data_IF_682854847676
#
_entry.id   IF_682854847676
#
_cell.length_a   1.000
_cell.length_b   1.000
_cell.length_c   1.000
_cell.angle_alpha   90.00
_cell.angle_beta   90.00
_cell.angle_gamma   90.00
#
_symmetry.space_group_name_H-M   'P 1'
#
loop_
_entity.id
_entity.type
_entity.pdbx_description
1 polymer ?
#
# COMPACT_ATOMS: atom_id res chain seq x y z
N UNK A 1 -16.94 57.74 -14.54
CA UNK A 1 -17.61 55.95 -14.49
C UNK A 1 -18.93 56.15 -13.76
N UNK A 2 -20.14 55.62 -14.01
CA UNK A 2 -21.04 55.31 -12.63
C UNK A 2 -20.88 53.92 -12.22
N UNK A 3 -20.37 53.64 -10.66
CA UNK A 3 -20.30 53.03 -10.23
C UNK A 3 -20.50 51.53 -10.18
N UNK A 4 -22.24 51.49 -10.95
CA UNK A 4 -22.70 50.45 -11.44
C UNK A 4 -21.25 49.64 -12.69
N UNK A 5 -20.99 50.20 -13.73
CA UNK A 5 -20.16 49.59 -15.05
C UNK A 5 -19.03 49.28 -13.67
N UNK A 6 -18.50 49.76 -12.83
CA UNK A 6 -17.04 49.35 -11.95
C UNK A 6 -17.43 48.17 -11.44
N UNK A 7 -18.81 47.63 -10.77
CA UNK A 7 -19.47 46.63 -10.63
C UNK A 7 -19.57 45.88 -11.04
N UNK A 8 -20.58 46.08 -12.87
CA UNK A 8 -21.15 44.74 -13.59
C UNK A 8 -19.26 44.19 -13.98
N UNK A 9 -18.00 45.15 -14.49
CA UNK A 9 -16.42 44.87 -14.85
C UNK A 9 -16.52 43.94 -13.76
N UNK A 10 -16.48 44.27 -12.43
CA UNK A 10 -15.78 43.28 -11.15
C UNK A 10 -16.20 42.08 -11.52
N UNK A 11 -17.77 41.89 -11.49
CA UNK A 11 -18.94 40.48 -11.60
C UNK A 11 -18.17 39.83 -12.68
N UNK A 12 -18.16 40.44 -14.12
CA UNK A 12 -17.82 39.83 -15.02
C UNK A 12 -16.25 39.23 -15.22
N UNK A 13 -15.46 39.77 -14.02
CA UNK A 13 -14.04 39.35 -14.41
C UNK A 13 -13.58 38.06 -13.14
N UNK A 14 -14.81 38.24 -12.16
CA UNK A 14 -14.75 37.36 -10.93
C UNK A 14 -15.65 36.17 -11.80
N UNK A 15 -16.46 35.52 -12.32
CA UNK A 15 -16.89 34.81 -13.18
C UNK A 15 -15.77 34.19 -14.53
N UNK A 16 -15.53 35.09 -14.84
CA UNK A 16 -14.38 34.77 -15.68
C UNK A 16 -13.04 34.13 -15.10
N UNK A 17 -12.64 34.12 -13.93
CA UNK A 17 -11.86 33.90 -12.96
C UNK A 17 -11.86 32.16 -12.66
N UNK A 18 -13.62 32.29 -12.05
CA UNK A 18 -13.86 31.18 -11.52
C UNK A 18 -14.30 30.11 -12.62
N UNK A 19 -14.70 30.42 -13.92
CA UNK A 19 -14.65 29.68 -15.42
C UNK A 19 -13.51 29.18 -15.62
N UNK A 20 -12.52 29.60 -15.07
CA UNK A 20 -10.82 29.25 -16.02
C UNK A 20 -10.33 28.48 -15.43
N UNK A 21 -10.79 28.61 -13.34
CA UNK A 21 -9.99 27.79 -12.65
C UNK A 21 -10.58 26.30 -12.53
N UNK A 22 -12.27 26.26 -12.94
CA UNK A 22 -12.63 24.84 -12.96
C UNK A 22 -12.14 24.62 -14.83
N UNK A 23 -12.09 25.23 -15.72
CA UNK A 23 -11.99 24.61 -16.76
C UNK A 23 -10.09 23.69 -16.52
N UNK A 24 -9.23 24.86 -16.47
CA UNK A 24 -8.43 24.22 -15.99
C UNK A 24 -7.95 23.10 -14.92
N UNK A 25 -8.91 23.08 -14.07
CA UNK A 25 -9.37 22.05 -13.05
C UNK A 25 -9.58 20.54 -13.80
N UNK A 26 -10.51 21.24 -14.51
CA UNK A 26 -11.07 19.70 -15.37
C UNK A 26 -9.94 19.47 -16.61
N UNK A 27 -9.57 20.10 -17.22
CA UNK A 27 -8.16 19.91 -18.12
C UNK A 27 -7.20 19.38 -17.27
N UNK A 28 -6.45 19.68 -16.32
CA UNK A 28 -5.75 19.27 -15.77
C UNK A 28 -5.85 17.30 -15.35
N UNK A 29 -6.90 17.50 -14.68
CA UNK A 29 -8.06 16.25 -14.03
C UNK A 29 -7.93 15.03 -15.18
N UNK A 30 -8.32 15.73 -16.83
CA UNK A 30 -8.81 14.67 -17.73
C UNK A 30 -7.04 14.53 -18.20
N UNK A 31 -6.05 15.36 -18.22
CA UNK A 31 -4.70 15.28 -18.54
C UNK A 31 -4.11 14.05 -17.96
N UNK A 32 -4.50 14.07 -16.43
CA UNK A 32 -3.76 12.54 -15.51
C UNK A 32 -4.21 11.36 -15.77
N UNK A 33 -5.90 11.34 -16.32
CA UNK A 33 -6.39 10.48 -16.31
C UNK A 33 -6.39 9.53 -17.92
N UNK A 34 -5.44 10.63 -18.75
CA UNK A 34 -4.93 10.06 -19.93
C UNK A 34 -3.11 9.72 -19.76
N UNK A 35 -2.97 9.99 -19.28
CA UNK A 35 -1.36 9.46 -18.64
C UNK A 35 -1.53 8.02 -18.92
N UNK A 36 -0.45 7.33 -20.24
CA UNK A 36 0.08 6.42 -20.55
C UNK A 36 1.34 6.10 -20.37
N UNK A 37 2.32 7.27 -19.56
CA UNK A 37 3.51 6.90 -19.51
C UNK A 37 3.62 6.59 -17.51
N UNK A 38 4.34 5.44 -16.90
CA UNK A 38 4.21 5.20 -16.01
C UNK A 38 5.58 6.52 -15.20
N UNK A 39 5.33 6.93 -14.07
CA UNK A 39 5.97 7.81 -13.11
C UNK A 39 6.57 7.35 -11.88
N UNK A 40 6.76 5.71 -11.80
CA UNK A 40 7.45 5.41 -10.98
C UNK A 40 8.54 4.55 -11.46
N UNK A 41 9.14 4.15 -10.76
CA UNK A 41 10.38 3.00 -10.94
C UNK A 41 10.55 1.80 -10.03
N UNK A 42 10.92 0.94 -10.25
CA UNK A 42 10.92 -0.07 -9.16
C UNK A 42 12.25 -0.79 -8.74
N UNK A 43 12.55 -0.79 -7.37
CA UNK A 43 13.75 -1.76 -6.86
C UNK A 43 13.47 -3.04 -6.57
N UNK A 44 14.22 -3.81 -6.47
CA UNK A 44 13.97 -5.09 -5.58
C UNK A 44 14.09 -5.02 -4.03
N UNK A 45 12.90 -5.46 -3.24
CA UNK A 45 12.99 -5.48 -2.00
C UNK A 45 12.81 -7.16 -1.54
N UNK A 46 13.13 -7.02 -0.04
CA UNK A 46 13.34 -8.97 0.16
C UNK A 46 12.25 -8.69 1.51
N UNK A 47 11.63 -9.84 1.59
CA UNK A 47 11.11 -10.63 2.90
C UNK A 47 12.17 -11.96 3.28
N UNK A 48 13.19 -11.92 4.35
CA UNK A 48 13.93 -12.80 4.16
C UNK A 48 14.83 -13.04 2.99
N UNK A 49 14.68 -14.06 2.41
CA UNK A 49 15.24 -14.74 1.14
C UNK A 49 14.18 -14.39 0.53
N UNK A 50 12.97 -14.12 0.42
CA UNK A 50 12.42 -13.53 -0.73
C UNK A 50 12.18 -12.42 -1.11
N UNK A 51 12.41 -11.80 -2.72
CA UNK A 51 12.90 -11.06 -3.41
C UNK A 51 11.25 -10.63 -3.60
N UNK A 52 10.71 -9.23 -4.11
CA UNK A 52 9.87 -8.59 -4.77
C UNK A 52 9.98 -7.23 -5.08
N UNK A 53 9.37 -6.88 -6.17
CA UNK A 53 9.55 -5.32 -6.34
C UNK A 53 8.82 -4.41 -5.98
N UNK A 54 9.45 -3.36 -5.58
CA UNK A 54 8.04 -2.53 -5.12
C UNK A 54 8.20 -0.94 -5.97
N UNK A 55 7.95 -0.69 -5.73
CA UNK A 55 7.71 0.92 -6.88
C UNK A 55 8.51 2.23 -5.71
N UNK A 56 8.72 3.17 -6.09
CA UNK A 56 8.80 4.50 -5.98
C UNK A 56 7.48 5.18 -5.22
N UNK A 57 7.50 6.01 -4.30
CA UNK A 57 6.54 6.51 -3.49
C UNK A 57 5.46 7.24 -5.04
N UNK A 58 3.91 7.12 -4.85
CA UNK A 58 3.23 7.30 -5.38
C UNK A 58 2.58 8.36 -4.27
N UNK A 59 1.42 9.16 -5.49
CA UNK A 59 0.57 10.05 -4.26
C UNK A 59 -1.01 9.08 -4.19
N UNK A 60 -1.50 8.82 -2.95
CA UNK A 60 -2.27 7.95 -2.88
C UNK A 60 -3.70 8.17 -3.50
N UNK A 61 -4.30 9.16 -4.43
CA UNK A 61 -5.36 9.26 -5.31
C UNK A 61 -4.78 9.16 -6.58
N UNK A 62 -3.47 8.70 -7.00
CA UNK A 62 -3.28 8.62 -8.27
C UNK A 62 -3.50 6.92 -8.64
N UNK A 63 -4.73 6.94 -9.02
CA UNK A 63 -5.31 5.46 -9.41
C UNK A 63 -5.13 5.17 -10.49
N UNK A 64 -4.81 5.67 -11.30
CA UNK A 64 -4.31 5.83 -13.02
C UNK A 64 -2.54 5.19 -12.72
N UNK A 65 -1.42 5.76 -11.68
CA UNK A 65 -0.35 5.14 -11.66
C UNK A 65 -0.87 3.61 -11.02
N UNK A 66 -1.66 3.55 -10.20
CA UNK A 66 -1.69 2.28 -9.92
C UNK A 66 -2.34 1.25 -10.82
N UNK A 67 -3.33 1.57 -11.67
CA UNK A 67 -4.01 0.86 -12.73
C UNK A 67 -2.79 0.42 -13.40
N UNK A 68 -1.79 1.62 -14.34
CA UNK A 68 -1.02 0.82 -14.77
C UNK A 68 0.25 -0.06 -14.43
N UNK A 69 0.51 0.19 -13.06
CA UNK A 69 1.24 -0.77 -12.44
C UNK A 69 0.84 -2.05 -12.58
N UNK A 70 -0.57 -2.19 -12.79
CA UNK A 70 -1.26 -3.72 -12.78
C UNK A 70 -1.16 -4.07 -13.75
N UNK A 71 -1.47 -3.32 -14.60
CA UNK A 71 -1.09 -3.39 -16.15
C UNK A 71 -0.11 -4.02 -16.73
N UNK A 72 1.67 -3.56 -15.83
CA UNK A 72 3.04 -4.04 -16.12
C UNK A 72 3.46 -5.57 -15.38
N UNK A 73 2.24 -5.61 -14.18
CA UNK A 73 2.43 -6.62 -13.39
C UNK A 73 1.42 -7.13 -13.50
N UNK A 74 0.63 -7.40 -14.59
CA UNK A 74 -0.68 -8.48 -14.03
C UNK A 74 -0.26 -9.50 -13.62
N UNK A 75 -1.31 -10.23 -12.71
CA UNK A 75 -0.96 -11.61 -12.23
C UNK A 75 -1.38 -12.90 -12.90
N UNK A 76 -0.31 -13.78 -12.53
CA UNK A 76 0.09 -14.75 -13.85
C UNK A 76 1.09 -14.26 -14.78
N UNK A 77 1.36 -13.21 -15.07
CA UNK A 77 2.37 -13.09 -15.57
C UNK A 77 3.90 -13.32 -15.50
N UNK A 78 4.72 -13.54 -16.11
CA UNK A 78 5.73 -13.88 -16.23
C UNK A 78 7.22 -12.40 -16.69
N UNK A 79 7.92 -12.42 -15.24
CA UNK A 79 8.99 -11.02 -15.47
C UNK A 79 9.67 -11.45 -15.24
N UNK A 80 10.95 -11.08 -15.57
CA UNK A 80 12.56 -11.18 -15.55
C UNK A 80 13.09 -10.16 -14.52
N UNK A 81 13.61 -10.73 -13.43
CA UNK A 81 13.73 -9.71 -12.08
C UNK A 81 15.78 -10.22 -11.73
N UNK A 82 16.30 -9.11 -11.47
CA UNK A 82 17.50 -9.11 -10.87
C UNK A 82 18.09 -9.36 -9.75
N UNK A 83 18.06 -10.77 -9.24
CA UNK A 83 18.23 -11.13 -7.67
C UNK A 83 19.94 -10.46 -7.75
N UNK A 84 20.39 -10.58 -7.05
CA UNK A 84 21.72 -10.81 -6.15
C UNK A 84 21.78 -11.58 -5.61
N UNK A 85 22.78 -12.51 -5.98
CA UNK A 85 22.81 -13.62 -4.98
C UNK A 85 23.79 -13.58 -4.20
N UNK A 86 23.65 -14.32 -3.03
CA UNK A 86 24.58 -14.33 -1.60
C UNK A 86 26.18 -14.22 -2.12
N UNK A 87 26.61 -14.27 -2.79
CA UNK A 87 27.80 -13.87 -3.71
C UNK A 87 27.83 -12.71 -4.09
N UNK A 88 27.04 -12.04 -4.14
CA UNK A 88 26.75 -10.30 -4.93
C UNK A 88 26.73 -10.45 -6.78
N UNK A 89 26.57 -11.97 -7.00
CA UNK A 89 25.94 -11.54 -8.84
C UNK A 89 25.00 -11.52 -9.33
N UNK A 90 25.22 -10.72 -9.76
CA UNK A 90 23.69 -10.26 -10.35
C UNK A 90 23.37 -11.30 -11.72
N UNK A 91 22.36 -12.60 -10.74
CA UNK A 91 21.46 -13.28 -12.14
C UNK A 91 20.18 -12.86 -12.40
N UNK A 92 19.58 -12.96 -13.50
CA UNK A 92 18.60 -12.55 -13.86
C UNK A 92 17.60 -13.90 -13.86
N UNK A 93 16.36 -14.05 -13.22
CA UNK A 93 15.33 -15.05 -13.13
C UNK A 93 14.16 -14.69 -13.27
N UNK A 94 13.53 -15.31 -14.92
CA UNK A 94 12.11 -15.43 -14.67
C UNK A 94 11.28 -15.89 -13.69
N UNK A 95 10.33 -14.89 -13.07
CA UNK A 95 9.59 -14.95 -12.01
C UNK A 95 7.89 -14.76 -12.26
N UNK A 96 7.22 -14.86 -11.61
CA UNK A 96 5.59 -15.33 -12.06
C UNK A 96 5.03 -14.31 -10.62
N UNK A 97 4.34 -12.94 -11.24
CA UNK A 97 3.58 -12.16 -10.26
C UNK A 97 2.32 -13.10 -9.74
N UNK A 98 2.35 -13.36 -8.48
CA UNK A 98 1.42 -14.34 -7.33
C UNK A 98 0.47 -12.69 -6.97
N UNK A 99 1.00 -11.87 -6.28
CA UNK A 99 0.24 -10.57 -5.92
C UNK A 99 0.49 -9.52 -5.87
N UNK A 100 -0.15 -8.49 -5.95
CA UNK A 100 0.34 -6.75 -6.05
C UNK A 100 -0.41 -6.59 -4.41
N UNK A 101 0.55 -5.87 -3.83
CA UNK A 101 0.38 -5.52 -2.35
C UNK A 101 0.41 -3.56 -2.63
N UNK A 102 -0.35 -3.11 -1.58
CA UNK A 102 -0.27 -1.78 -1.58
C UNK A 102 -0.41 -1.70 -0.37
N UNK A 103 0.87 -0.05 0.13
CA UNK A 103 1.12 0.13 1.26
C UNK A 103 1.26 1.25 1.76
N UNK A 104 1.00 2.02 3.05
CA UNK A 104 1.60 3.45 3.07
C UNK A 104 3.00 3.75 3.38
N UNK A 105 3.74 4.46 2.82
CA UNK A 105 4.89 4.93 2.99
C UNK A 105 5.25 5.85 3.65
N UNK A 106 4.40 6.74 3.80
CA UNK A 106 4.39 8.26 4.71
C UNK A 106 2.86 8.39 4.66
N UNK A 107 2.70 9.33 6.65
CA UNK A 107 1.47 9.38 6.98
C UNK A 107 0.84 10.82 6.35
N UNK A 108 -0.65 10.76 6.61
CA UNK A 108 -1.33 12.05 6.55
C UNK A 108 -0.35 13.31 7.58
N UNK A 109 -0.10 14.59 6.42
CA UNK A 109 -0.75 15.23 5.57
C UNK A 109 0.15 14.93 4.31
N UNK A 110 1.04 14.54 4.18
CA UNK A 110 2.18 13.96 2.94
C UNK A 110 1.80 12.42 2.50
N UNK A 111 0.96 11.99 2.87
CA UNK A 111 0.30 10.40 1.99
C UNK A 111 1.39 10.14 1.18
N UNK A 112 2.00 9.36 0.99
CA UNK A 112 2.57 8.50 0.01
C UNK A 112 1.95 6.96 0.20
N UNK A 113 2.04 6.24 -0.83
CA UNK A 113 1.58 5.05 -1.15
C UNK A 113 2.77 4.21 -1.92
N UNK A 114 2.95 2.80 -1.68
CA UNK A 114 4.10 2.20 -2.07
C UNK A 114 2.81 1.17 -3.31
N UNK A 115 3.18 0.47 -3.98
CA UNK A 115 2.84 -0.54 -4.48
C UNK A 115 3.80 -1.87 -4.98
N UNK A 116 3.85 -3.09 -4.81
CA UNK A 116 4.38 -4.31 -4.69
C UNK A 116 4.05 -5.12 -5.36
N UNK A 117 4.67 -5.96 -6.31
CA UNK A 117 4.78 -7.30 -6.75
C UNK A 117 5.28 -8.23 -6.33
N UNK A 118 4.75 -9.18 -6.11
CA UNK A 118 5.06 -10.23 -4.95
C UNK A 118 4.91 -11.55 -5.78
N UNK A 119 6.20 -12.53 -5.78
CA UNK A 119 6.20 -13.83 -7.04
C UNK A 119 5.76 -15.11 -5.81
N UNK A 120 5.33 -15.92 -7.56
CA UNK A 120 4.60 -17.14 -6.72
C UNK A 120 5.78 -18.57 -6.26
N UNK A 121 6.91 -18.31 -6.80
CA UNK A 121 7.86 -18.80 -6.65
C UNK A 121 8.06 -18.82 -4.86
N UNK A 122 7.88 -17.60 -4.21
CA UNK A 122 7.70 -18.20 -2.47
C UNK A 122 6.36 -17.97 -2.03
N UNK A 123 5.71 -18.03 -2.49
CA UNK A 123 4.28 -18.29 -1.99
C UNK A 123 3.59 -19.25 -0.93
N UNK A 124 3.61 -18.82 0.28
CA UNK A 124 3.55 -19.50 1.50
C UNK A 124 4.85 -20.01 2.12
N UNK A 125 6.33 -19.58 1.66
CA UNK A 125 7.20 -20.18 1.77
C UNK A 125 7.34 -19.15 3.38
N UNK A 126 6.99 -18.25 3.53
CA UNK A 126 7.26 -17.22 4.79
C UNK A 126 6.64 -17.86 6.01
N UNK A 127 5.47 -18.84 5.85
CA UNK A 127 4.85 -19.50 6.84
C UNK A 127 5.08 -20.81 7.52
N UNK A 128 4.85 -21.27 8.87
CA UNK A 128 4.29 -20.71 9.78
C UNK A 128 5.51 -19.66 10.42
N UNK A 129 4.52 -18.40 10.55
CA UNK A 129 5.72 -17.64 11.58
C UNK A 129 4.61 -16.75 12.74
N UNK A 130 5.75 -16.24 13.61
CA UNK A 130 5.30 -15.78 14.97
C UNK A 130 5.78 -14.57 15.25
N UNK A 131 5.91 -13.53 15.27
CA UNK A 131 6.20 -12.16 15.69
C UNK A 131 6.05 -11.99 17.29
N UNK A 132 6.73 -11.27 17.93
CA UNK A 132 6.70 -10.89 19.24
C UNK A 132 6.54 -9.41 19.08
N UNK A 133 5.47 -9.20 19.22
CA UNK A 133 4.57 -7.01 19.33
C UNK A 133 4.06 -7.24 20.65
N UNK A 134 4.18 -5.55 20.97
CA UNK A 134 3.30 -4.88 21.81
C UNK A 134 1.92 -4.19 21.29
N UNK A 135 1.04 -4.89 21.68
CA UNK A 135 -0.40 -4.39 21.64
C UNK A 135 -1.65 -4.09 22.42
N UNK A 136 -2.47 -3.47 22.10
CA UNK A 136 -3.75 -3.75 22.91
C UNK A 136 -4.38 -5.12 23.18
N UNK A 137 -5.41 -4.72 24.45
CA UNK A 137 -5.50 -5.92 24.77
C UNK A 137 -4.81 -7.04 25.23
N UNK A 138 -3.35 -6.55 25.97
CA UNK A 138 -2.70 -7.16 26.02
C UNK A 138 -1.45 -8.15 25.14
N UNK A 139 -1.42 -7.71 23.86
CA UNK A 139 -1.41 -9.13 22.82
C UNK A 139 0.46 -8.86 22.75
N UNK A 140 0.68 -9.84 23.10
CA UNK A 140 2.33 -9.78 22.87
C UNK A 140 2.50 -11.09 21.86
N UNK A 141 1.65 -11.47 20.95
CA UNK A 141 2.55 -12.05 20.04
C UNK A 141 1.43 -11.84 18.59
N UNK A 142 1.80 -12.20 17.10
CA UNK A 142 1.32 -12.19 16.10
C UNK A 142 1.76 -13.65 15.10
N UNK A 143 0.80 -14.60 15.55
CA UNK A 143 1.47 -15.80 14.74
C UNK A 143 0.63 -15.46 13.40
N UNK A 144 0.81 -16.16 12.38
CA UNK A 144 0.66 -16.12 10.86
C UNK A 144 0.98 -17.42 10.08
N UNK A 145 0.15 -17.84 9.41
CA UNK A 145 0.18 -19.22 8.65
C UNK A 145 -1.15 -18.88 7.37
N UNK A 146 -0.84 -20.00 6.23
CA UNK A 146 -1.32 -20.43 5.54
C UNK A 146 -3.04 -19.40 5.40
N UNK A 147 -3.34 -19.44 6.58
CA UNK A 147 -5.24 -19.32 6.65
C UNK A 147 -5.40 -17.89 6.72
N UNK A 148 -4.00 -16.94 7.87
CA UNK A 148 -4.57 -15.87 8.37
C UNK A 148 -3.55 -15.65 9.21
N UNK A 149 -4.28 -14.18 9.98
CA UNK A 149 -3.39 -13.59 11.61
C UNK A 149 -4.17 -13.96 12.73
N UNK A 150 -3.14 -14.60 13.71
CA UNK A 150 -3.92 -14.40 15.51
C UNK A 150 -3.28 -13.81 15.76
N UNK A 151 -3.69 -12.92 17.31
CA UNK A 151 -3.34 -12.40 17.71
C UNK A 151 -3.24 -13.20 19.16
N UNK A 152 -1.95 -13.13 20.40
CA UNK A 152 -2.22 -13.88 21.78
C UNK A 152 -1.84 -13.31 22.44
N UNK A 153 -2.77 -13.49 23.79
CA UNK A 153 -2.06 -12.19 24.84
C UNK A 153 -0.47 -13.67 25.90
N UNK A 154 -0.28 -12.85 26.65
CA UNK A 154 0.36 -13.66 27.50
C UNK A 154 0.54 -14.80 28.20
N UNK A 155 -0.69 -15.07 28.33
CA UNK A 155 -1.17 -16.80 28.76
C UNK A 155 -1.66 -17.31 27.47
N UNK A 156 -0.99 -17.00 25.91
CA UNK A 156 -1.39 -17.81 24.78
C UNK A 156 -3.11 -18.01 24.19
N UNK A 157 -3.95 -17.19 25.03
CA UNK A 157 -5.49 -16.83 24.50
C UNK A 157 -5.49 -15.88 23.31
N UNK A 158 -5.93 -16.72 21.88
CA UNK A 158 -6.49 -15.95 21.35
C UNK A 158 -7.11 -15.02 21.30
N UNK A 159 -6.59 -13.86 21.16
CA UNK A 159 -7.67 -12.30 21.47
C UNK A 159 -8.11 -12.14 20.18
N UNK A 160 -7.44 -12.45 18.91
CA UNK A 160 -7.97 -11.84 17.39
C UNK A 160 -7.87 -12.74 17.06
N UNK A 161 -8.48 -13.00 15.90
CA UNK A 161 -7.92 -13.57 14.78
C UNK A 161 -9.07 -13.34 13.29
N UNK A 162 -8.08 -13.57 12.28
CA UNK A 162 -8.74 -13.37 10.68
C UNK A 162 -7.99 -13.80 9.72
N UNK A 163 -9.05 -14.34 8.99
CA UNK A 163 -8.73 -14.83 7.45
C UNK A 163 -7.85 -13.97 6.80
N UNK A 164 -7.01 -14.53 6.00
CA UNK A 164 -6.44 -13.53 5.26
C UNK A 164 -7.46 -12.59 3.93
N UNK A 165 -8.74 -13.17 3.42
CA UNK A 165 -9.21 -13.07 2.94
C UNK A 165 -10.23 -11.90 3.33
N UNK A 166 -10.64 -11.89 4.31
CA UNK A 166 -11.03 -10.57 5.51
C UNK A 166 -10.38 -9.76 6.13
N UNK A 167 -9.47 -10.24 6.33
CA UNK A 167 -8.06 -8.90 7.01
C UNK A 167 -7.64 -7.56 6.39
N UNK A 168 -8.28 -6.59 6.73
CA UNK A 168 -7.72 -5.27 7.03
C UNK A 168 -6.71 -4.75 7.45
N UNK A 169 -5.69 -4.36 7.12
CA UNK A 169 -4.77 -3.39 8.34
C UNK A 169 -4.46 -1.81 7.51
N UNK A 170 -4.08 -1.42 8.85
CA UNK A 170 -3.25 -0.05 8.68
C UNK A 170 -2.21 -0.27 8.86
N UNK A 171 -1.33 0.99 7.89
CA UNK A 171 -0.05 0.84 8.30
C UNK A 171 0.74 2.45 8.86
N UNK A 172 1.10 2.58 9.74
CA UNK A 172 1.08 4.06 10.93
C UNK A 172 2.46 3.86 11.21
N UNK A 173 2.36 4.83 12.71
CA UNK A 173 3.39 4.50 13.47
C UNK A 173 3.26 3.13 14.32
N UNK A 174 2.01 2.84 14.26
CA UNK A 174 1.18 1.59 14.62
C UNK A 174 0.97 0.72 13.64
N UNK A 175 0.65 -0.53 13.22
CA UNK A 175 0.13 -1.39 12.59
C UNK A 175 -1.38 -1.54 13.22
N UNK A 176 -2.25 -1.52 12.17
CA UNK A 176 -3.86 -1.95 12.88
C UNK A 176 -4.55 -2.91 12.40
N UNK A 177 -5.09 -3.89 12.90
CA UNK A 177 -5.68 -5.13 12.55
C UNK A 177 -7.07 -4.77 12.42
N UNK A 178 -7.81 -5.01 11.52
CA UNK A 178 -9.51 -5.75 10.95
C UNK A 178 -10.03 -6.47 10.66
N UNK A 179 -11.51 -7.08 10.50
CA UNK A 179 -11.53 -7.77 9.70
C UNK A 179 -12.19 -9.08 10.11
N UNK A 180 -11.57 -9.37 11.59
CA UNK A 180 -11.64 -10.90 12.61
C UNK A 180 -12.86 -11.08 13.35
N UNK A 181 -12.75 -11.60 14.38
CA UNK A 181 -13.73 -11.29 15.01
C UNK A 181 -14.62 -9.80 15.77
N UNK A 182 -14.60 -9.14 14.72
CA UNK A 182 -15.55 -7.93 15.01
C UNK A 182 -14.86 -6.55 15.52
N UNK A 183 -13.81 -6.98 15.95
CA UNK A 183 -12.73 -6.13 16.88
C UNK A 183 -11.52 -5.44 15.95
N UNK A 184 -11.21 -4.32 16.35
CA UNK A 184 -10.19 -3.57 16.25
C UNK A 184 -8.80 -4.04 16.95
N UNK A 185 -7.80 -4.09 16.56
CA UNK A 185 -6.09 -4.15 17.55
C UNK A 185 -5.56 -3.25 17.00
N UNK A 186 -4.45 -2.92 17.62
CA UNK A 186 -2.96 -2.32 17.53
C UNK A 186 -2.19 -2.52 18.21
N UNK A 187 -1.09 -2.99 17.21
CA UNK A 187 0.16 -3.57 18.17
C UNK A 187 2.03 -2.78 16.98
N UNK A 188 2.48 -2.41 18.29
CA UNK A 188 3.48 -2.06 18.07
C UNK A 188 4.90 -2.86 18.01
N UNK A 189 5.39 -2.63 17.27
CA UNK A 189 6.56 -3.41 16.70
C UNK A 189 8.03 -2.89 16.91
N UNK A 190 9.02 -4.15 17.14
CA UNK A 190 10.47 -3.49 17.42
C UNK A 190 11.31 -3.41 16.07
N UNK A 191 10.75 -4.38 15.24
CA UNK A 191 11.99 -4.56 14.07
C UNK A 191 11.23 -5.66 12.89
N UNK A 192 10.02 -4.51 12.16
CA UNK A 192 9.06 -5.39 11.66
C UNK A 192 8.96 -5.32 10.54
N UNK A 193 9.88 -4.46 9.54
CA UNK A 193 9.70 -4.63 8.24
C UNK A 193 9.01 -5.91 7.39
N UNK A 194 9.60 -7.14 8.09
CA UNK A 194 9.39 -8.63 7.43
C UNK A 194 7.28 -8.49 8.46
N UNK A 195 7.03 -7.94 9.63
CA UNK A 195 5.46 -8.55 9.60
C UNK A 195 4.64 -7.30 8.57
N UNK A 196 5.47 -6.07 8.69
CA UNK A 196 4.19 -4.94 7.73
C UNK A 196 4.71 -5.86 6.60
N UNK A 197 5.41 -6.24 5.57
CA UNK A 197 5.66 -6.83 4.83
C UNK A 197 4.42 -7.72 4.05
N UNK A 198 4.60 -8.62 5.25
CA UNK A 198 3.41 -9.87 5.42
C UNK A 198 2.10 -9.73 5.56
N UNK A 199 1.52 -8.39 5.96
CA UNK A 199 0.67 -7.42 6.02
C UNK A 199 0.00 -7.14 4.52
N UNK A 200 1.14 -6.28 4.33
CA UNK A 200 1.07 -5.88 3.21
C UNK A 200 0.62 -6.91 2.07
N UNK A 201 1.41 -8.14 1.55
CA UNK A 201 1.17 -9.15 0.52
C UNK A 201 -0.41 -9.77 0.85
N UNK A 202 -0.48 -9.85 2.03
CA UNK A 202 -1.57 -10.77 2.05
C UNK A 202 -2.80 -10.13 2.72
N UNK A 203 -2.89 -9.09 3.67
CA UNK A 203 -4.06 -8.71 4.07
C UNK A 203 -4.54 -7.55 2.85
N UNK A 204 -5.08 -6.87 3.55
CA UNK A 204 -6.38 -5.51 2.51
C UNK A 204 -5.70 -4.17 3.55
N UNK A 205 -5.07 -3.48 2.36
CA UNK A 205 -4.88 -2.16 3.02
C UNK A 205 -6.37 -1.36 3.29
N UNK A 206 -6.65 -0.50 4.51
CA UNK A 206 -7.99 0.51 5.15
C UNK A 206 -6.99 1.22 5.42
N UNK A 207 -7.13 2.52 5.31
CA UNK A 207 -6.66 3.70 5.77
C UNK A 207 -7.68 3.73 7.06
N UNK A 208 -7.71 3.21 8.51
CA UNK A 208 -8.28 3.66 9.11
C UNK A 208 -7.97 5.02 10.27
N UNK A 209 -8.66 5.73 10.27
CA UNK A 209 -8.47 7.05 10.66
C UNK A 209 -8.65 6.86 12.09
N UNK A 210 -8.24 7.56 13.22
CA UNK A 210 -8.23 7.76 14.06
C UNK A 210 -8.98 8.53 14.81
#
# INVERSE_FOLDING_TARGET
MSDDTGILLFLAAGVLVLALIVAFGVLSSRRKKTATAHTWTVRTGWIGEQPFLESTDLTPDDKRQEELFRQTYPIGASVTVTITDEQGERAEHEVHVSRIGRSLRAGFPQAKVGLTAYFREWEGTEFPVAFAVKGSDKIVELAMDAEGVTARDSAGVSVFASPWSTLLFSNGPDIVLAGGTGKTVRVEYKDGDTLEELLIKYGTLKQMHF
#
